data_IF_499078186354
#
_entry.id   IF_499078186354
#
_cell.length_a   1.000
_cell.length_b   1.000
_cell.length_c   1.000
_cell.angle_alpha   90.00
_cell.angle_beta   90.00
_cell.angle_gamma   90.00
#
_symmetry.space_group_name_H-M   'P 1'
#
loop_
_entity.id
_entity.type
_entity.pdbx_description
1 polymer ?
#
# COMPACT_ATOMS: atom_id res chain seq x y z
N UNK A 1 -26.91 18.92 27.66
CA UNK A 1 -26.62 17.32 26.88
C UNK A 1 -25.30 17.42 27.12
N UNK A 2 -25.15 15.96 28.16
CA UNK A 2 -23.37 15.79 27.65
C UNK A 2 -23.40 14.85 26.54
N UNK A 3 -22.50 15.08 25.54
CA UNK A 3 -22.14 14.17 24.52
C UNK A 3 -21.88 12.78 24.77
N UNK A 4 -22.99 11.72 25.03
CA UNK A 4 -22.24 10.05 24.32
C UNK A 4 -21.50 10.07 23.50
N UNK A 5 -20.34 9.61 23.17
CA UNK A 5 -19.57 9.07 22.07
C UNK A 5 -19.94 7.82 22.66
N UNK A 6 -20.68 6.95 21.47
CA UNK A 6 -21.18 5.73 21.21
C UNK A 6 -19.76 5.03 20.52
N UNK A 7 -19.22 4.49 20.68
CA UNK A 7 -18.22 3.47 20.20
C UNK A 7 -18.94 2.04 19.66
N UNK A 8 -18.86 1.76 18.62
CA UNK A 8 -19.45 0.24 18.42
C UNK A 8 -18.45 -0.84 17.91
N UNK A 9 -18.33 -2.13 18.16
CA UNK A 9 -17.35 -2.71 17.91
C UNK A 9 -17.43 -2.74 16.33
N UNK A 10 -16.54 -3.17 15.71
CA UNK A 10 -16.64 -3.53 14.31
C UNK A 10 -17.65 -4.30 13.30
N UNK A 11 -17.77 -5.71 14.27
CA UNK A 11 -19.19 -6.56 13.35
C UNK A 11 -20.30 -5.83 13.52
N UNK A 12 -20.14 -4.57 15.09
CA UNK A 12 -21.73 -4.31 15.56
C UNK A 12 -22.05 -3.06 14.17
N UNK A 13 -21.30 -2.34 14.06
CA UNK A 13 -20.81 -1.29 13.00
C UNK A 13 -20.85 -1.58 11.03
N UNK A 14 -20.34 -3.27 11.13
CA UNK A 14 -20.89 -3.79 9.67
C UNK A 14 -22.58 -3.84 9.34
N UNK A 15 -23.14 -4.15 10.41
CA UNK A 15 -24.44 -4.65 11.20
C UNK A 15 -25.31 -3.78 11.08
N UNK A 16 -24.92 -2.37 11.94
CA UNK A 16 -25.07 -1.04 11.63
C UNK A 16 -25.60 -0.27 10.11
N UNK A 17 -24.36 -0.07 9.60
CA UNK A 17 -24.12 0.75 8.43
C UNK A 17 -24.85 -0.03 7.35
N UNK A 18 -25.38 -1.17 7.37
CA UNK A 18 -26.80 -1.75 6.29
C UNK A 18 -27.91 -1.55 6.81
N UNK A 19 -28.37 -1.23 7.69
CA UNK A 19 -29.46 -0.65 8.61
C UNK A 19 -30.33 0.48 8.00
N UNK A 20 -31.39 0.70 7.12
CA UNK A 20 -32.04 1.81 6.55
C UNK A 20 -31.83 2.94 7.80
N UNK A 21 -31.99 2.80 9.08
CA UNK A 21 -31.98 3.76 9.84
C UNK A 21 -30.22 4.52 10.28
N UNK A 22 -29.59 3.83 9.38
CA UNK A 22 -28.25 4.21 9.47
C UNK A 22 -28.00 5.91 9.03
N UNK A 23 -27.85 6.67 10.23
CA UNK A 23 -27.68 8.19 9.11
C UNK A 23 -27.00 8.56 8.16
N UNK A 24 -26.87 8.79 7.31
CA UNK A 24 -26.92 9.24 5.72
C UNK A 24 -25.77 10.30 6.04
N UNK A 25 -25.55 10.98 7.49
CA UNK A 25 -24.43 11.81 7.53
C UNK A 25 -23.40 10.97 7.63
N UNK A 26 -23.69 10.24 8.79
CA UNK A 26 -22.27 8.59 8.69
C UNK A 26 -22.09 8.00 7.51
N UNK A 27 -22.81 7.75 6.93
CA UNK A 27 -22.79 7.37 5.23
C UNK A 27 -22.16 8.13 4.37
N UNK A 28 -21.90 9.24 4.40
CA UNK A 28 -21.42 10.34 3.51
C UNK A 28 -19.87 10.62 4.25
N UNK A 29 -19.66 10.85 5.64
CA UNK A 29 -18.31 10.69 6.17
C UNK A 29 -17.48 9.48 6.00
N UNK A 30 -18.02 8.38 5.84
CA UNK A 30 -17.50 7.63 5.64
C UNK A 30 -16.83 7.30 4.18
N UNK A 31 -17.50 7.21 3.05
CA UNK A 31 -17.39 7.59 2.05
C UNK A 31 -16.10 8.53 2.00
N UNK A 32 -16.23 10.08 2.36
CA UNK A 32 -15.48 11.03 2.50
C UNK A 32 -14.00 10.43 2.75
N UNK A 33 -13.96 9.25 4.14
CA UNK A 33 -12.83 9.34 4.24
C UNK A 33 -12.45 7.79 3.62
N UNK A 34 -13.17 6.66 2.70
CA UNK A 34 -12.72 6.09 2.44
C UNK A 34 -11.85 6.63 0.66
N UNK A 35 -12.41 7.67 0.19
CA UNK A 35 -11.79 8.22 -1.08
C UNK A 35 -10.49 9.41 -0.58
N UNK A 36 -10.53 9.77 0.70
CA UNK A 36 -9.27 10.12 1.34
C UNK A 36 -8.26 8.79 1.51
N UNK A 37 -9.15 7.72 1.99
CA UNK A 37 -7.67 6.53 2.12
C UNK A 37 -6.69 6.05 1.01
N UNK A 38 -7.91 5.91 -0.13
CA UNK A 38 -7.72 5.71 -1.73
C UNK A 38 -6.41 6.80 -1.83
N UNK A 39 -6.77 8.39 -1.72
CA UNK A 39 -6.02 9.23 -2.13
C UNK A 39 -4.61 9.46 -1.25
N UNK A 40 -4.49 8.88 -0.08
CA UNK A 40 -3.28 8.38 0.80
C UNK A 40 -2.35 7.39 0.42
N UNK A 41 -2.76 6.86 -0.69
CA UNK A 41 -1.49 5.62 -2.02
C UNK A 41 -1.74 6.68 -3.21
N UNK A 42 -0.55 7.72 -3.33
CA UNK A 42 -0.06 8.36 -4.52
C UNK A 42 1.09 7.31 -4.52
N UNK A 43 1.27 6.97 -5.69
CA UNK A 43 2.19 5.91 -6.27
C UNK A 43 2.36 4.67 -5.02
N UNK A 44 1.91 3.36 -5.71
CA UNK A 44 2.77 2.10 -6.20
C UNK A 44 3.55 2.62 -6.84
N UNK A 45 4.89 2.92 -6.51
CA UNK A 45 6.17 3.66 -7.11
C UNK A 45 6.64 2.34 -7.79
N UNK A 46 6.74 2.18 -8.88
CA UNK A 46 7.19 1.23 -10.01
C UNK A 46 8.20 0.70 -9.35
N UNK A 47 8.81 -0.27 -8.88
CA UNK A 47 9.75 -0.88 -8.19
C UNK A 47 10.45 -1.36 -9.07
N UNK A 48 11.44 -1.39 -9.42
CA UNK A 48 12.28 -2.42 -10.13
C UNK A 48 13.78 -3.16 -9.56
N UNK A 49 13.52 -3.98 -10.42
CA UNK A 49 14.32 -5.96 -9.29
C UNK A 49 15.31 -6.05 -10.43
N UNK A 50 16.53 -6.37 -9.86
CA UNK A 50 17.69 -7.30 -10.23
C UNK A 50 18.06 -8.31 -8.96
N UNK A 51 18.52 -9.39 -9.84
CA UNK A 51 19.02 -10.70 -9.41
C UNK A 51 20.45 -10.82 -9.38
N UNK A 52 21.10 -11.25 -8.25
CA UNK A 52 22.48 -11.65 -8.36
C UNK A 52 22.70 -13.43 -8.59
N UNK A 53 22.62 -13.48 -10.09
CA UNK A 53 22.57 -15.43 -10.47
C UNK A 53 23.68 -15.98 -9.31
N UNK A 54 24.65 -15.72 -9.35
CA UNK A 54 26.04 -16.62 -8.35
C UNK A 54 26.18 -16.01 -7.34
N UNK A 55 24.60 -15.02 -6.44
CA UNK A 55 24.52 -15.04 -5.31
C UNK A 55 23.03 -15.50 -4.67
N UNK A 56 22.46 -15.60 -5.42
CA UNK A 56 21.31 -15.90 -5.41
C UNK A 56 19.97 -14.42 -4.98
N UNK A 57 20.85 -13.53 -4.46
CA UNK A 57 20.16 -12.33 -4.04
C UNK A 57 19.59 -11.73 -5.24
N UNK A 58 18.59 -10.98 -4.24
CA UNK A 58 17.73 -9.99 -5.30
C UNK A 58 17.74 -8.67 -4.51
N UNK A 59 17.52 -8.05 -4.93
CA UNK A 59 17.29 -6.48 -5.00
C UNK A 59 16.31 -5.49 -5.49
N UNK A 60 15.94 -4.60 -5.54
CA UNK A 60 15.12 -3.42 -5.28
C UNK A 60 15.14 -2.13 -5.09
N UNK A 61 15.08 -1.10 -6.06
CA UNK A 61 14.81 0.11 -5.94
C UNK A 61 13.86 0.83 -6.96
N UNK A 62 13.27 1.92 -6.49
CA UNK A 62 12.61 3.17 -7.39
C UNK A 62 13.19 3.43 -8.38
N UNK A 63 14.40 3.57 -8.74
CA UNK A 63 15.21 4.04 -9.70
C UNK A 63 15.85 3.26 -10.38
N UNK A 64 15.24 2.97 -11.89
CA UNK A 64 15.62 1.76 -12.71
C UNK A 64 16.78 2.22 -13.29
N UNK A 65 17.42 2.97 -13.27
CA UNK A 65 18.91 3.21 -13.46
C UNK A 65 19.86 2.31 -12.54
N UNK A 66 19.31 2.96 -11.46
CA UNK A 66 20.07 2.19 -10.17
C UNK A 66 20.35 0.32 -10.16
N UNK A 67 19.19 0.11 -10.71
CA UNK A 67 18.97 -1.76 -11.01
C UNK A 67 19.66 -2.16 -12.78
N UNK A 68 19.75 -0.95 -13.33
CA UNK A 68 20.87 -1.86 -14.57
C UNK A 68 21.89 -1.66 -14.29
N UNK A 69 22.26 -0.87 -13.57
CA UNK A 69 23.57 -0.51 -13.30
C UNK A 69 24.25 -1.39 -12.04
N UNK A 70 23.44 -2.06 -11.15
CA UNK A 70 23.55 -2.29 -9.91
C UNK A 70 24.24 -3.56 -10.13
N UNK A 71 25.54 -3.28 -8.62
CA UNK A 71 26.51 -4.27 -8.38
C UNK A 71 26.27 -5.27 -7.31
N UNK A 72 26.54 -6.45 -7.28
CA UNK A 72 26.06 -7.17 -5.88
C UNK A 72 27.15 -7.27 -4.91
N UNK A 73 26.32 -6.93 -3.93
CA UNK A 73 27.43 -6.43 -2.85
C UNK A 73 28.56 -7.68 -2.19
N UNK A 74 27.77 -8.82 -2.22
CA UNK A 74 28.55 -9.54 -2.05
C UNK A 74 29.93 -10.51 -2.92
N UNK A 75 29.61 -10.37 -4.36
CA UNK A 75 30.36 -11.22 -5.25
C UNK A 75 30.78 -9.69 -6.17
N UNK A 76 30.23 -8.82 -6.15
CA UNK A 76 31.28 -7.86 -6.52
C UNK A 76 30.58 -7.69 -8.36
N UNK A 77 29.97 -8.63 -8.72
CA UNK A 77 29.30 -8.37 -10.05
C UNK A 77 28.37 -8.21 -10.20
N UNK A 78 28.42 -7.88 -11.36
CA UNK A 78 26.91 -6.79 -11.73
C UNK A 78 25.56 -7.57 -11.74
N UNK A 79 24.46 -7.04 -11.45
CA UNK A 79 23.60 -8.13 -11.35
C UNK A 79 22.55 -7.88 -12.95
N UNK A 80 21.80 -9.02 -13.07
CA UNK A 80 20.57 -8.99 -14.35
C UNK A 80 19.74 -8.50 -13.54
N UNK A 81 19.08 -7.44 -14.47
CA UNK A 81 17.85 -6.74 -14.57
C UNK A 81 16.62 -7.37 -14.85
N UNK A 82 15.60 -7.54 -14.15
CA UNK A 82 14.59 -7.95 -14.00
C UNK A 82 13.27 -7.45 -14.39
N UNK A 83 13.66 -6.16 -14.39
CA UNK A 83 12.50 -5.19 -14.76
C UNK A 83 11.35 -4.49 -13.72
N UNK A 84 10.22 -3.87 -13.99
CA UNK A 84 9.30 -3.42 -12.98
C UNK A 84 8.61 -4.92 -12.18
N UNK A 85 8.90 -4.64 -10.71
CA UNK A 85 7.99 -5.50 -9.87
C UNK A 85 6.92 -5.62 -9.91
N UNK A 86 5.84 -6.73 -10.51
CA UNK A 86 4.92 -7.13 -10.50
C UNK A 86 3.94 -6.92 -9.28
#
# INVERSE_FOLDING_TARGET
MRQKIISLSLDTYELASKKANFSAWVRRKLLEETVNHQLKHPSRKQMYECVCEPCDLYYDSAIEDMMLAFVCHECKKPCKYLGPAQ
#
